data_IF_326688324337
#
_entry.id   IF_326688324337
#
_cell.length_a   1.000
_cell.length_b   1.000
_cell.length_c   1.000
_cell.angle_alpha   90.00
_cell.angle_beta   90.00
_cell.angle_gamma   90.00
#
_symmetry.space_group_name_H-M   'P 1'
#
loop_
_entity.id
_entity.type
_entity.pdbx_description
1 polymer ?
#
# COMPACT_ATOMS: atom_id res chain seq x y z
N UNK A 1 -14.02 -13.94 -15.68
CA UNK A 1 -12.78 -14.12 -14.84
C UNK A 1 -13.66 -13.55 -13.47
N UNK A 2 -13.11 -14.47 -12.83
CA UNK A 2 -13.22 -14.62 -11.34
C UNK A 2 -13.06 -13.69 -10.24
N UNK A 3 -13.88 -12.28 -10.29
CA UNK A 3 -13.66 -12.07 -9.48
C UNK A 3 -13.61 -11.55 -7.61
N UNK A 4 -12.75 -12.65 -7.15
CA UNK A 4 -13.40 -13.15 -5.66
C UNK A 4 -12.91 -12.35 -5.05
N UNK A 5 -12.13 -10.95 -5.39
CA UNK A 5 -11.08 -9.97 -4.25
C UNK A 5 -11.82 -8.55 -4.07
N UNK A 6 -12.45 -8.62 -5.80
CA UNK A 6 -13.03 -7.57 -5.96
C UNK A 6 -13.82 -6.64 -5.04
N UNK A 7 -14.14 -7.36 -4.05
CA UNK A 7 -15.23 -6.86 -2.82
C UNK A 7 -13.98 -6.08 -2.07
N UNK A 8 -13.46 -6.52 -1.66
CA UNK A 8 -11.72 -6.35 -1.01
C UNK A 8 -10.70 -5.52 -1.02
N UNK A 9 -10.46 -5.62 -2.51
CA UNK A 9 -9.26 -5.07 -3.28
C UNK A 9 -9.78 -4.45 -4.40
N UNK A 10 -8.98 -3.19 -4.68
CA UNK A 10 -8.40 -3.05 -6.69
C UNK A 10 -7.29 -3.55 -6.83
N UNK A 11 -6.99 -4.36 -8.26
CA UNK A 11 -5.83 -4.32 -8.99
C UNK A 11 -5.60 -3.50 -10.11
N UNK A 12 -4.34 -2.35 -9.41
CA UNK A 12 -3.97 -1.28 -10.39
C UNK A 12 -2.64 -1.85 -10.53
N UNK A 13 -2.63 -1.39 -11.55
CA UNK A 13 -0.99 -1.27 -12.96
C UNK A 13 0.02 -0.87 -11.57
N UNK A 14 1.01 -1.21 -11.70
CA UNK A 14 2.10 -0.07 -10.41
C UNK A 14 2.45 0.83 -11.02
N UNK A 15 2.16 1.43 -12.80
CA UNK A 15 2.82 1.98 -13.39
C UNK A 15 1.68 3.38 -13.07
N UNK A 16 0.84 3.01 -12.97
CA UNK A 16 -0.48 4.20 -12.74
C UNK A 16 -0.24 4.60 -11.73
N UNK A 17 0.29 3.85 -9.98
CA UNK A 17 0.42 4.34 -9.27
C UNK A 17 1.76 5.17 -9.04
N UNK A 18 2.33 4.85 -9.93
CA UNK A 18 3.63 5.90 -10.25
C UNK A 18 3.01 7.38 -10.82
N UNK A 19 2.37 7.16 -11.59
CA UNK A 19 1.64 8.40 -12.53
C UNK A 19 0.78 9.22 -11.56
N UNK A 20 0.11 8.41 -10.10
CA UNK A 20 -0.50 9.15 -9.66
C UNK A 20 0.39 9.55 -8.00
N UNK A 21 2.33 9.25 -7.64
CA UNK A 21 2.83 10.08 -7.57
C UNK A 21 2.12 9.22 -5.41
N UNK A 22 1.78 8.16 -5.55
CA UNK A 22 1.75 7.17 -4.89
C UNK A 22 3.58 6.84 -3.90
N UNK A 23 4.34 6.87 -4.98
CA UNK A 23 5.90 6.69 -4.64
C UNK A 23 6.65 7.82 -4.51
N UNK A 24 5.60 8.77 -4.44
CA UNK A 24 6.06 10.43 -4.07
C UNK A 24 5.89 11.15 -5.18
N UNK A 25 6.22 12.45 -4.77
CA UNK A 25 5.88 13.67 -5.75
C UNK A 25 6.71 14.14 -6.88
N UNK A 26 8.43 13.88 -6.34
CA UNK A 26 9.22 13.97 -7.26
C UNK A 26 9.34 13.14 -8.80
N UNK A 27 10.87 13.41 -9.46
CA UNK A 27 10.96 12.46 -10.28
C UNK A 27 11.43 11.21 -10.15
N UNK A 28 10.42 10.16 -10.49
CA UNK A 28 10.68 8.45 -10.03
C UNK A 28 12.21 8.09 -10.49
N UNK A 29 12.78 7.52 -9.63
CA UNK A 29 14.50 7.22 -9.77
C UNK A 29 14.16 6.10 -10.87
N UNK A 30 15.41 6.01 -11.71
CA UNK A 30 15.02 5.15 -12.73
C UNK A 30 15.04 3.40 -11.91
N UNK A 31 15.27 2.97 -10.97
CA UNK A 31 15.24 2.15 -10.51
C UNK A 31 13.93 1.15 -9.88
N UNK A 32 13.13 2.72 -9.82
CA UNK A 32 11.87 2.11 -9.03
C UNK A 32 11.25 0.96 -9.82
N UNK A 33 11.15 1.33 -11.38
CA UNK A 33 9.97 -0.13 -12.51
C UNK A 33 11.01 -0.99 -11.91
N UNK A 34 11.59 -1.87 -11.88
CA UNK A 34 12.05 -2.78 -11.71
C UNK A 34 11.99 -3.50 -9.91
N UNK A 35 11.12 -2.91 -9.01
CA UNK A 35 10.99 -3.01 -7.76
C UNK A 35 9.65 -2.80 -7.23
N UNK A 36 8.66 -2.23 -8.40
CA UNK A 36 7.40 -2.63 -7.74
C UNK A 36 6.54 -3.07 -8.24
N UNK A 37 6.85 -4.50 -9.21
CA UNK A 37 6.36 -5.43 -10.05
C UNK A 37 5.13 -4.62 -10.90
N UNK A 38 4.43 -5.88 -11.61
CA UNK A 38 3.26 -4.65 -12.81
C UNK A 38 2.42 -4.32 -12.09
N UNK A 39 1.72 -5.25 -11.14
CA UNK A 39 0.50 -4.87 -10.12
C UNK A 39 0.22 -4.55 -9.25
N UNK A 40 0.12 -4.04 -8.02
CA UNK A 40 -0.31 -3.71 -6.83
C UNK A 40 -1.89 -4.06 -6.40
N UNK A 41 -2.24 -4.77 -5.40
CA UNK A 41 -3.66 -4.65 -4.77
C UNK A 41 -3.54 -4.05 -3.79
N UNK A 42 -4.25 -2.63 -4.13
CA UNK A 42 -4.94 -1.67 -3.00
C UNK A 42 -6.22 -2.68 -2.26
N UNK A 43 -6.06 -2.77 -1.04
CA UNK A 43 -6.94 -3.08 -0.16
C UNK A 43 -7.85 -2.37 0.13
N UNK A 44 -9.37 -2.34 0.42
CA UNK A 44 -10.60 -1.06 0.12
C UNK A 44 -10.51 -1.32 1.76
N UNK A 45 -10.89 -0.14 2.77
CA UNK A 45 -11.31 0.41 3.78
C UNK A 45 -10.61 -0.32 4.89
N UNK A 46 -10.60 -1.42 5.70
CA UNK A 46 -9.85 -1.68 6.44
C UNK A 46 -9.46 -3.28 6.88
N UNK A 47 -9.57 -3.63 5.24
CA UNK A 47 -9.10 -4.74 4.93
C UNK A 47 -7.74 -5.00 4.92
N UNK A 48 -7.14 -6.19 5.83
CA UNK A 48 -5.56 -6.22 5.02
C UNK A 48 -5.34 -7.65 4.75
N UNK A 49 -4.63 -7.80 3.49
CA UNK A 49 -4.27 -9.32 2.95
C UNK A 49 -3.01 -9.70 3.67
N UNK A 50 -3.08 -10.98 4.56
CA UNK A 50 -1.47 -11.67 5.04
C UNK A 50 -1.61 -13.24 4.63
N UNK A 51 -0.19 -13.28 4.40
CA UNK A 51 0.20 -14.76 4.36
C UNK A 51 1.14 -15.13 5.58
N UNK A 52 1.16 -16.50 5.93
CA UNK A 52 1.60 -17.12 6.82
C UNK A 52 2.91 -17.74 6.32
N UNK A 53 3.96 -17.75 6.83
CA UNK A 53 5.17 -18.51 6.26
C UNK A 53 5.53 -19.08 7.13
N UNK A 54 5.85 -20.56 6.50
CA UNK A 54 6.08 -21.48 7.43
C UNK A 54 7.09 -21.13 8.61
N UNK A 55 6.79 -22.19 10.07
CA UNK A 55 7.38 -21.67 10.93
C UNK A 55 7.65 -20.13 11.73
N UNK A 56 6.49 -18.80 10.97
CA UNK A 56 5.53 -18.39 11.08
C UNK A 56 5.20 -18.05 12.72
N UNK A 57 5.77 -17.56 13.92
CA UNK A 57 5.13 -17.46 15.43
C UNK A 57 3.34 -16.98 14.86
N UNK A 58 2.51 -17.67 15.79
CA UNK A 58 0.77 -17.11 15.81
C UNK A 58 1.22 -16.05 16.56
N UNK A 59 0.64 -14.56 15.74
CA UNK A 59 0.51 -13.86 16.28
C UNK A 59 -1.00 -12.72 15.55
N UNK A 60 -2.19 -12.36 15.86
CA UNK A 60 -2.87 -11.38 15.18
C UNK A 60 -2.54 -10.04 15.24
N UNK A 61 -1.99 -8.76 14.92
CA UNK A 61 -1.88 -8.13 15.19
C UNK A 61 -3.70 -6.90 15.36
N UNK A 62 -3.99 -6.04 16.16
CA UNK A 62 -5.13 -5.45 16.54
C UNK A 62 -4.94 -4.61 15.52
N UNK A 63 -3.85 -3.91 15.07
CA UNK A 63 -3.69 -2.85 14.04
C UNK A 63 -2.44 -2.96 12.74
N UNK A 64 -2.97 -2.50 12.12
CA UNK A 64 -1.59 -2.65 10.66
C UNK A 64 -1.42 -1.08 10.07
N UNK A 65 -0.91 -0.75 9.33
CA UNK A 65 -1.02 0.41 8.10
C UNK A 65 -0.40 0.32 6.99
N UNK A 66 -0.75 0.82 5.88
CA UNK A 66 -0.49 0.37 4.59
C UNK A 66 -1.33 0.54 3.86
N UNK A 67 -2.70 1.53 4.12
CA UNK A 67 -3.30 1.63 3.61
C UNK A 67 -3.63 3.14 3.11
N UNK A 68 -4.59 3.03 1.74
CA UNK A 68 -4.19 4.60 1.57
C UNK A 68 -5.50 5.38 1.76
N UNK A 69 -5.95 5.06 2.84
CA UNK A 69 -7.09 5.67 3.81
C UNK A 69 -6.67 7.32 3.85
N UNK A 70 -7.59 8.41 4.31
CA UNK A 70 -7.16 9.45 4.51
C UNK A 70 -6.81 9.37 6.46
N UNK A 71 -7.30 8.18 6.97
CA UNK A 71 -7.38 8.60 8.24
C UNK A 71 -5.71 7.98 8.46
N UNK A 72 -4.93 6.88 7.48
CA UNK A 72 -3.85 6.29 7.31
C UNK A 72 -2.92 7.54 7.18
N UNK A 73 -3.03 8.23 6.01
CA UNK A 73 -1.82 9.52 5.75
C UNK A 73 -2.04 10.13 6.06
N UNK A 74 -2.55 10.82 6.45
CA UNK A 74 -2.28 12.08 6.99
C UNK A 74 -1.74 11.61 8.85
N UNK A 75 -0.76 12.53 8.50
CA UNK A 75 0.16 12.42 9.74
C UNK A 75 0.57 14.10 10.10
N UNK A 76 0.63 14.15 11.49
CA UNK A 76 1.12 15.40 12.09
C UNK A 76 2.69 15.95 11.15
N UNK A 77 2.72 17.07 11.18
CA UNK A 77 3.91 17.49 10.47
C UNK A 77 4.27 18.54 11.88
N UNK A 78 5.31 18.98 12.58
CA UNK A 78 5.15 19.58 13.73
C UNK A 78 6.58 20.61 13.31
N UNK A 79 6.90 22.12 13.06
CA UNK A 79 8.00 22.54 12.78
C UNK A 79 8.32 23.58 14.03
N UNK A 80 9.32 23.47 14.60
CA UNK A 80 9.59 24.03 15.83
C UNK A 80 10.66 25.35 15.20
N UNK A 81 10.81 26.24 15.69
CA UNK A 81 11.59 27.62 15.34
C UNK A 81 12.17 28.49 16.28
N UNK A 82 13.40 29.19 16.50
CA UNK A 82 13.17 30.13 17.89
C UNK A 82 12.19 31.34 17.99
#
# INVERSE_FOLDING_TARGET
MQTQLAAVCELIPSAELVRRGFFGLGTPAPALADRIGDYALLLKDRYTLRDKVLGEKAYDPIGVHGGASADEMFVPLLVAGP
#
